data_IF_106589062233
#
_entry.id   IF_106589062233
#
_cell.length_a   1.000
_cell.length_b   1.000
_cell.length_c   1.000
_cell.angle_alpha   90.00
_cell.angle_beta   90.00
_cell.angle_gamma   90.00
#
_symmetry.space_group_name_H-M   'P 1'
#
loop_
_entity.id
_entity.type
_entity.pdbx_description
1 polymer ?
#
# COMPACT_ATOMS: atom_id res chain seq x y z
N UNK A 1 21.79 -1.45 -16.04
CA UNK A 1 21.53 -2.17 -14.83
C UNK A 1 19.97 -2.69 -15.42
N UNK A 2 19.40 -3.86 -15.39
CA UNK A 2 18.18 -4.55 -15.29
C UNK A 2 17.26 -3.72 -14.16
N UNK A 3 16.11 -3.48 -14.55
CA UNK A 3 15.05 -3.28 -13.77
C UNK A 3 14.90 -3.36 -12.41
N UNK A 4 14.33 -4.95 -12.36
CA UNK A 4 14.45 -6.09 -11.64
C UNK A 4 15.79 -5.61 -10.78
N UNK A 5 16.93 -6.24 -10.87
CA UNK A 5 18.18 -5.72 -10.10
C UNK A 5 18.27 -4.25 -9.39
N UNK A 6 17.79 -2.79 -9.91
CA UNK A 6 18.25 -1.70 -9.98
C UNK A 6 16.50 -1.79 -8.22
N UNK A 7 15.38 -2.18 -8.76
CA UNK A 7 14.55 -2.27 -7.35
C UNK A 7 14.91 -3.15 -6.08
N UNK A 8 15.30 -4.32 -6.46
CA UNK A 8 16.17 -5.13 -5.50
C UNK A 8 17.04 -4.42 -4.18
N UNK A 9 18.45 -3.63 -5.31
CA UNK A 9 19.42 -3.00 -4.35
C UNK A 9 18.44 -1.77 -3.52
N UNK A 10 17.22 -1.01 -4.28
CA UNK A 10 16.68 0.07 -3.35
C UNK A 10 16.17 -0.32 -2.28
N UNK A 11 15.50 -1.36 -2.47
CA UNK A 11 14.63 -1.96 -1.18
C UNK A 11 15.58 -2.46 -0.41
N UNK A 12 16.73 -2.93 -0.76
CA UNK A 12 18.16 -3.75 -0.10
C UNK A 12 18.64 -1.95 1.55
N UNK A 13 19.18 -1.09 -0.13
CA UNK A 13 19.25 0.39 0.94
C UNK A 13 18.44 0.63 1.73
N UNK A 14 17.25 0.57 1.46
CA UNK A 14 15.97 1.56 2.48
C UNK A 14 16.20 0.49 3.56
N UNK A 15 16.47 -0.63 3.95
CA UNK A 15 16.49 -1.96 4.84
C UNK A 15 17.32 -1.37 5.56
N UNK A 16 18.46 -1.45 5.39
CA UNK A 16 19.96 -1.17 5.62
C UNK A 16 19.52 0.30 6.44
N UNK A 17 18.95 1.47 5.49
CA UNK A 17 18.84 2.90 6.52
C UNK A 17 17.99 2.44 7.69
N UNK A 18 16.62 1.83 7.74
CA UNK A 18 16.14 1.69 9.03
C UNK A 18 16.59 0.51 10.38
N UNK A 19 17.10 -0.52 9.72
CA UNK A 19 17.77 -2.07 10.57
C UNK A 19 18.33 -1.65 11.80
N UNK A 20 18.91 -0.51 11.57
CA UNK A 20 19.95 -0.17 12.93
C UNK A 20 19.03 1.02 13.79
N UNK A 21 17.82 1.22 13.40
CA UNK A 21 17.30 2.22 13.74
C UNK A 21 16.07 1.90 14.67
N UNK A 22 15.43 0.30 14.01
CA UNK A 22 14.03 -0.12 14.26
C UNK A 22 14.54 -1.51 14.37
N UNK A 23 14.44 -2.31 15.05
CA UNK A 23 13.70 -3.51 14.44
C UNK A 23 12.69 -4.33 13.85
N UNK A 24 13.30 -4.14 12.56
CA UNK A 24 12.17 -4.46 11.44
C UNK A 24 12.10 -6.39 11.00
N UNK A 25 10.74 -6.57 11.21
CA UNK A 25 10.36 -7.25 10.58
C UNK A 25 10.18 -7.88 9.25
N UNK A 26 10.18 -7.03 8.62
CA UNK A 26 9.84 -6.99 7.24
C UNK A 26 9.56 -5.65 6.63
N UNK A 27 10.22 -5.38 5.58
CA UNK A 27 10.56 -4.39 4.38
C UNK A 27 9.93 -4.74 3.13
N UNK A 28 9.18 -3.93 2.48
CA UNK A 28 8.67 -4.54 1.02
C UNK A 28 8.24 -3.08 0.33
N UNK A 29 8.54 -3.53 -1.04
CA UNK A 29 8.01 -2.31 -2.35
C UNK A 29 6.93 -2.24 -1.73
N UNK A 30 6.47 -0.93 -2.26
CA UNK A 30 4.97 -0.64 -1.87
C UNK A 30 5.18 0.61 -3.71
N UNK A 31 3.98 0.69 -4.13
CA UNK A 31 3.57 1.97 -4.84
C UNK A 31 3.51 1.16 -6.63
N UNK A 32 4.12 2.21 -7.99
CA UNK A 32 3.92 1.61 -9.19
C UNK A 32 4.52 0.66 -9.79
N UNK A 33 6.03 0.24 -9.16
CA UNK A 33 6.73 -0.62 -9.92
C UNK A 33 5.80 -2.06 -9.61
N UNK A 34 5.28 -2.39 -8.57
CA UNK A 34 4.73 -3.90 -8.11
C UNK A 34 3.61 -3.69 -9.33
N UNK A 35 3.03 -2.93 -10.15
CA UNK A 35 2.23 -2.71 -11.08
C UNK A 35 2.13 -2.64 -12.51
N UNK A 36 3.73 -2.10 -13.22
CA UNK A 36 4.13 -2.02 -14.35
C UNK A 36 3.73 -0.66 -15.04
N UNK A 37 3.68 0.19 -13.41
CA UNK A 37 3.14 2.08 -13.87
C UNK A 37 4.40 2.50 -13.32
N UNK A 38 5.48 1.97 -12.99
CA UNK A 38 6.75 2.95 -12.91
C UNK A 38 7.09 3.17 -14.74
N UNK A 39 7.88 4.30 -14.61
CA UNK A 39 8.12 5.34 -15.45
C UNK A 39 9.91 5.53 -15.40
N UNK A 40 10.21 5.10 -16.29
CA UNK A 40 12.24 5.51 -16.47
C UNK A 40 12.49 5.97 -17.82
N UNK A 41 12.32 6.70 -18.30
CA UNK A 41 12.83 7.79 -19.07
C UNK A 41 13.62 8.94 -18.73
N UNK A 42 14.05 9.84 -20.08
CA UNK A 42 15.47 10.51 -19.64
C UNK A 42 14.78 11.82 -18.43
N UNK A 43 13.39 12.16 -18.60
CA UNK A 43 12.38 13.53 -18.03
C UNK A 43 12.30 13.04 -16.99
N UNK A 44 11.84 11.46 -16.79
CA UNK A 44 11.24 11.10 -15.16
C UNK A 44 12.00 9.79 -14.93
N UNK A 45 12.15 9.33 -13.48
CA UNK A 45 12.14 8.58 -12.82
C UNK A 45 11.48 8.01 -11.60
N UNK A 46 10.52 7.15 -11.80
CA UNK A 46 9.97 6.47 -11.24
C UNK A 46 10.49 6.08 -9.41
N UNK A 47 9.98 7.07 -8.30
CA UNK A 47 10.62 6.28 -7.10
C UNK A 47 10.33 5.41 -6.86
N UNK A 48 11.14 4.22 -5.79
CA UNK A 48 11.31 3.46 -5.26
C UNK A 48 10.92 3.53 -3.16
N UNK A 49 10.02 3.20 -3.38
CA UNK A 49 9.00 3.36 -1.90
C UNK A 49 8.92 2.23 -1.65
N UNK A 50 9.54 2.13 -0.38
CA UNK A 50 8.76 0.57 0.14
C UNK A 50 7.88 1.09 1.83
N UNK A 51 7.57 -0.06 2.54
CA UNK A 51 6.77 -0.27 3.40
C UNK A 51 7.27 -1.50 4.51
N UNK A 52 7.41 -0.49 6.07
CA UNK A 52 8.34 -1.77 7.01
C UNK A 52 7.32 -1.57 8.14
N UNK A 53 7.46 -2.93 8.61
CA UNK A 53 6.92 -3.25 9.56
C UNK A 53 8.26 -3.76 10.45
N UNK A 54 7.61 -2.84 11.50
CA UNK A 54 8.78 -2.67 12.72
C UNK A 54 8.25 -3.25 14.05
N UNK A 55 8.75 -4.06 15.25
CA UNK A 55 8.63 -4.41 16.24
C UNK A 55 8.30 -3.58 17.66
N UNK A 56 7.85 -3.64 18.66
CA UNK A 56 7.91 -2.92 19.66
C UNK A 56 8.75 -3.26 20.31
N UNK A 57 9.19 -2.62 21.66
CA UNK A 57 9.65 -3.85 23.27
C UNK A 57 8.66 -4.27 23.47
N UNK A 58 9.08 -4.61 24.45
CA UNK A 58 8.07 -5.63 25.80
C UNK A 58 7.79 -4.05 26.42
N UNK A 59 8.65 -2.89 26.56
CA UNK A 59 8.81 -1.48 27.32
C UNK A 59 7.15 -0.91 26.64
N UNK A 60 7.03 -1.01 25.10
CA UNK A 60 6.38 -0.21 24.64
C UNK A 60 5.22 -0.86 25.14
N UNK A 61 5.20 -1.82 24.95
CA UNK A 61 3.55 -2.83 25.05
C UNK A 61 2.97 -2.22 26.45
N UNK A 62 4.29 -2.59 27.68
CA UNK A 62 3.89 -2.58 29.08
C UNK A 62 3.35 -1.27 29.44
N UNK A 63 4.07 -0.16 29.03
CA UNK A 63 4.00 1.08 28.94
C UNK A 63 2.81 1.79 28.36
N UNK A 64 2.18 1.34 27.73
CA UNK A 64 1.24 1.37 26.54
C UNK A 64 2.01 2.81 25.39
N UNK A 65 3.21 2.75 25.21
CA UNK A 65 4.12 3.73 24.44
C UNK A 65 2.62 3.47 22.83
N UNK A 66 3.13 4.93 22.32
CA UNK A 66 2.06 5.25 21.36
C UNK A 66 2.87 4.43 20.11
N UNK A 67 2.30 3.79 19.17
CA UNK A 67 3.03 2.63 18.44
C UNK A 67 3.42 3.56 17.48
N UNK A 68 4.41 3.25 16.75
CA UNK A 68 5.42 4.19 15.38
C UNK A 68 4.55 4.14 14.12
N UNK A 69 4.59 5.36 13.75
CA UNK A 69 3.55 5.35 12.31
C UNK A 69 4.26 6.95 11.73
N UNK A 70 5.26 6.33 10.88
CA UNK A 70 5.68 7.79 10.60
C UNK A 70 6.32 7.63 8.53
N UNK A 71 6.24 7.97 8.22
CA UNK A 71 7.33 8.40 7.01
C UNK A 71 8.58 8.81 7.32
N UNK A 72 9.77 8.16 6.39
CA UNK A 72 11.11 8.67 6.41
C UNK A 72 10.96 9.21 4.60
N UNK A 73 11.47 10.53 4.72
CA UNK A 73 11.76 10.91 3.25
C UNK A 73 13.32 10.71 3.49
N UNK A 74 13.70 10.21 1.87
CA UNK A 74 15.38 9.98 1.84
C UNK A 74 15.74 11.32 0.96
N UNK A 75 17.20 11.83 1.02
CA UNK A 75 17.61 12.47 0.07
C UNK A 75 17.01 12.93 -1.50
N UNK A 76 16.65 11.42 -2.39
CA UNK A 76 16.33 11.22 -3.31
C UNK A 76 15.16 10.96 -3.64
N UNK A 77 13.98 11.57 -2.50
CA UNK A 77 12.60 12.12 -2.76
C UNK A 77 11.49 10.26 -2.38
N UNK A 78 12.36 8.91 -2.49
CA UNK A 78 12.25 8.23 -2.02
C UNK A 78 11.61 8.15 -0.73
N UNK A 79 10.61 6.72 -0.48
CA UNK A 79 9.56 7.31 1.20
C UNK A 79 9.90 5.61 1.53
N UNK A 80 10.44 5.62 2.98
CA UNK A 80 10.06 4.72 4.05
C UNK A 80 8.95 4.67 5.05
N UNK A 81 7.68 4.51 4.38
CA UNK A 81 6.29 4.28 5.30
C UNK A 81 7.21 3.10 6.76
N UNK A 82 6.97 3.40 7.54
CA UNK A 82 7.26 2.61 8.49
C UNK A 82 6.05 2.70 9.86
N UNK A 83 5.73 1.33 10.05
CA UNK A 83 4.79 1.02 11.30
C UNK A 83 4.84 -0.25 11.58
N UNK A 84 4.38 0.35 13.34
CA UNK A 84 4.50 -1.05 13.78
C UNK A 84 3.63 -1.81 14.01
N UNK A 85 3.92 -3.14 14.21
CA UNK A 85 2.93 -4.22 13.59
C UNK A 85 1.54 -4.13 14.27
N UNK A 86 1.02 -3.42 15.49
CA UNK A 86 -0.14 -2.88 16.00
C UNK A 86 -0.81 -2.34 14.85
N UNK A 87 0.16 -1.15 14.66
CA UNK A 87 -0.66 -0.41 13.11
C UNK A 87 -0.75 -1.19 11.79
N UNK A 88 0.39 -2.05 11.24
CA UNK A 88 -0.16 -2.68 10.36
C UNK A 88 -1.02 -3.62 10.15
N UNK A 89 -0.85 -4.44 11.38
CA UNK A 89 -2.49 -5.57 11.00
C UNK A 89 -3.55 -4.77 11.10
N UNK A 90 -3.78 -3.52 11.80
CA UNK A 90 -5.07 -3.04 12.24
C UNK A 90 -5.25 -2.25 10.34
N UNK A 91 -4.28 -2.01 9.80
CA UNK A 91 -5.07 -1.31 8.38
C UNK A 91 -4.75 -2.65 7.25
N UNK A 92 -4.33 -4.08 8.11
CA UNK A 92 -4.92 -5.27 6.92
C UNK A 92 -6.28 -5.27 7.14
N UNK A 93 -6.74 -5.29 8.66
CA UNK A 93 -8.10 -5.21 8.57
C UNK A 93 -8.88 -4.46 8.40
N UNK A 94 -8.55 -3.05 8.21
CA UNK A 94 -9.31 -2.54 7.44
C UNK A 94 -9.21 -2.23 6.08
N UNK A 95 -8.72 -3.02 5.18
CA UNK A 95 -8.52 -3.69 3.98
C UNK A 95 -8.24 -2.60 3.05
N UNK A 96 -7.26 -1.33 4.07
CA UNK A 96 -6.60 -0.75 2.60
C UNK A 96 -5.61 -1.17 2.05
N UNK A 97 -6.14 -0.61 0.79
CA UNK A 97 -5.12 -1.48 -0.68
C UNK A 97 -3.69 -1.16 -0.57
N UNK A 98 -3.03 0.11 -0.07
CA UNK A 98 -1.95 0.78 0.08
C UNK A 98 -1.37 -0.22 0.94
N UNK A 99 -1.75 -0.60 1.96
CA UNK A 99 -1.08 -2.12 3.21
C UNK A 99 -1.25 -3.52 2.68
N UNK A 100 -2.06 -3.67 2.30
CA UNK A 100 -2.58 -5.07 1.44
C UNK A 100 -1.53 -5.43 0.48
N UNK A 101 -0.95 -3.87 -0.52
CA UNK A 101 -0.35 -4.60 -1.81
C UNK A 101 0.79 -5.18 -1.69
N UNK A 102 1.91 -4.92 -0.03
CA UNK A 102 2.92 -5.12 0.48
C UNK A 102 2.96 -7.05 0.33
N UNK A 103 1.85 -7.64 0.66
CA UNK A 103 1.58 -9.15 0.97
C UNK A 103 2.24 -9.79 -0.22
N UNK A 104 1.63 -9.20 -1.61
CA UNK A 104 1.80 -9.40 -2.69
C UNK A 104 3.36 -9.28 -3.72
N UNK A 105 4.04 -8.29 -3.64
CA UNK A 105 5.28 -7.52 -3.85
C UNK A 105 6.48 -8.81 -3.73
N UNK A 106 7.00 -9.16 -5.16
CA UNK A 106 7.87 -10.00 -5.01
C UNK A 106 9.58 -9.39 -4.04
N UNK A 107 9.53 -8.40 -3.86
CA UNK A 107 10.10 -7.49 -3.71
C UNK A 107 10.60 -6.84 -2.55
N UNK A 108 11.10 -7.51 -1.43
CA UNK A 108 10.82 -7.42 0.14
C UNK A 108 12.52 -8.02 0.51
N UNK A 109 12.81 -7.48 1.96
CA UNK A 109 13.37 -8.17 3.21
C UNK A 109 12.75 -8.60 3.63
N UNK A 110 13.09 -9.72 4.71
CA UNK A 110 12.27 -9.96 6.18
C UNK A 110 13.59 -10.45 7.09
N UNK A 111 12.81 -10.47 8.11
CA UNK A 111 14.04 -10.68 9.44
C UNK A 111 14.04 -12.41 9.24
N UNK A 112 14.61 -13.16 9.28
CA UNK A 112 15.22 -14.52 9.18
C UNK A 112 14.66 -15.37 10.22
N UNK A 113 14.35 -14.63 11.66
CA UNK A 113 13.73 -14.96 12.92
C UNK A 113 12.77 -15.47 12.74
N UNK A 114 11.83 -14.59 11.64
CA UNK A 114 10.43 -14.73 12.15
C UNK A 114 10.11 -15.05 10.47
N UNK A 115 11.20 -15.45 9.60
CA UNK A 115 11.10 -16.34 8.39
C UNK A 115 9.41 -17.18 8.28
N UNK A 116 8.88 -17.72 8.94
CA UNK A 116 8.10 -18.70 8.89
C UNK A 116 6.99 -18.12 9.40
N UNK A 117 6.75 -17.27 10.07
CA UNK A 117 5.64 -16.49 10.59
C UNK A 117 5.17 -15.20 9.09
N UNK A 118 6.36 -15.15 8.62
CA UNK A 118 5.78 -13.82 7.27
C UNK A 118 5.80 -14.40 6.22
N UNK A 119 6.32 -15.94 6.02
CA UNK A 119 5.90 -16.72 5.16
C UNK A 119 4.69 -17.42 5.10
N UNK A 120 3.69 -17.37 5.93
CA UNK A 120 2.66 -17.81 6.69
C UNK A 120 1.76 -16.28 6.29
N UNK A 121 1.91 -15.20 7.11
CA UNK A 121 1.28 -14.28 6.20
C UNK A 121 1.08 -13.82 4.50
N UNK A 122 2.09 -13.79 4.24
CA UNK A 122 2.25 -13.97 2.83
C UNK A 122 1.32 -14.94 1.71
N UNK A 123 1.61 -16.04 2.61
CA UNK A 123 0.94 -17.30 2.02
C UNK A 123 -0.90 -17.34 2.49
N UNK A 124 -0.96 -17.12 3.28
CA UNK A 124 -2.24 -16.22 3.28
C UNK A 124 -2.98 -14.78 2.75
N UNK A 125 -2.37 -14.22 2.13
CA UNK A 125 -2.73 -12.73 1.63
C UNK A 125 -3.95 -12.73 0.90
N UNK A 126 -4.67 -13.63 -0.15
CA UNK A 126 -5.21 -13.65 -0.35
C UNK A 126 -6.53 -13.15 -0.10
N UNK A 127 -6.77 -14.51 1.27
CA UNK A 127 -7.54 -14.13 2.61
C UNK A 127 -7.70 -12.74 3.41
N UNK A 128 -6.30 -12.58 3.47
CA UNK A 128 -6.36 -11.83 4.64
C UNK A 128 -7.15 -10.23 3.32
N UNK A 129 -6.90 -10.12 2.41
CA UNK A 129 -7.29 -9.00 1.54
C UNK A 129 -8.71 -9.19 0.99
N UNK A 130 -9.33 -10.11 1.73
CA UNK A 130 -10.64 -10.87 0.98
C UNK A 130 -11.59 -10.99 2.62
N UNK A 131 -10.74 -10.39 3.71
CA UNK A 131 -11.26 -10.59 5.43
C UNK A 131 -12.85 -9.73 5.33
N UNK A 132 -12.63 -8.46 4.50
CA UNK A 132 -14.13 -8.12 4.62
C UNK A 132 -14.00 -7.32 3.41
N UNK A 133 -15.26 -7.79 2.27
CA UNK A 133 -15.25 -6.95 1.00
C UNK A 133 -16.26 -5.93 1.21
N UNK A 134 -16.99 -5.29 1.74
CA UNK A 134 -17.57 -4.42 2.22
C UNK A 134 -16.82 -3.34 2.19
N UNK A 135 -15.88 -3.65 3.38
CA UNK A 135 -14.83 -2.68 3.88
C UNK A 135 -14.00 -2.50 2.81
N UNK A 136 -13.55 -3.50 2.20
CA UNK A 136 -12.24 -2.87 0.57
C UNK A 136 -13.18 -1.98 0.03
N UNK A 137 -14.47 -2.53 -0.51
CA UNK A 137 -15.16 -1.98 -1.34
C UNK A 137 -15.35 -0.09 -0.71
N UNK A 138 -15.41 0.27 0.27
CA UNK A 138 -15.39 1.40 0.78
C UNK A 138 -14.86 1.93 1.15
N UNK A 139 -13.37 1.36 1.38
CA UNK A 139 -12.53 1.70 1.10
C UNK A 139 -11.44 2.27 -0.45
N UNK A 140 -11.65 1.83 -0.81
CA UNK A 140 -11.62 2.18 -2.63
C UNK A 140 -12.50 2.73 -3.03
N UNK A 141 -13.69 3.51 -2.93
CA UNK A 141 -14.40 4.18 -2.99
C UNK A 141 -14.05 5.66 -2.82
N UNK A 142 -13.41 5.41 -0.89
CA UNK A 142 -12.75 6.58 -0.31
C UNK A 142 -11.75 7.14 -0.83
N UNK A 143 -11.10 6.21 -1.38
CA UNK A 143 -9.21 6.61 -2.17
C UNK A 143 -9.69 7.16 -3.35
N UNK A 144 -10.93 6.79 -3.86
CA UNK A 144 -11.11 7.57 -5.29
C UNK A 144 -11.27 9.13 -5.36
N UNK A 145 -12.70 8.91 -3.94
CA UNK A 145 -12.81 10.60 -3.45
C UNK A 145 -11.86 11.01 -2.92
N UNK A 146 -11.12 10.74 -2.17
CA UNK A 146 -9.97 11.67 -1.39
C UNK A 146 -8.73 12.09 -2.90
N UNK A 147 -8.16 11.06 -3.72
CA UNK A 147 -7.99 11.55 -5.34
C UNK A 147 -8.45 12.83 -6.14
N UNK A 148 -9.81 12.80 -6.18
CA UNK A 148 -10.99 13.69 -6.85
C UNK A 148 -10.47 15.12 -6.12
N UNK A 149 -10.67 15.13 -4.69
CA UNK A 149 -10.43 15.99 -4.36
C UNK A 149 -9.23 17.00 -4.07
N UNK A 150 -7.90 16.24 -4.11
CA UNK A 150 -6.29 16.72 -4.41
C UNK A 150 -6.18 16.98 -5.66
N UNK A 151 -7.81 16.75 -6.98
CA UNK A 151 -7.12 16.71 -8.31
C UNK A 151 -6.90 18.23 -8.69
N UNK A 152 -7.38 19.59 -8.21
CA UNK A 152 -6.95 20.49 -8.51
C UNK A 152 -6.65 21.54 -7.01
N UNK A 153 -6.48 20.73 -5.97
CA UNK A 153 -5.49 21.48 -4.89
C UNK A 153 -4.29 21.45 -5.00
N UNK A 154 -4.00 23.03 -4.64
CA UNK A 154 -2.57 22.92 -4.69
C UNK A 154 -1.84 22.88 -3.13
N UNK A 155 -1.19 21.65 -2.87
CA UNK A 155 -0.38 21.25 -2.20
C UNK A 155 0.66 21.68 -2.52
N UNK A 156 1.87 21.58 -1.44
CA UNK A 156 3.54 22.40 -1.95
C UNK A 156 4.20 21.57 -3.25
N UNK A 157 3.81 19.96 -2.72
CA UNK A 157 4.39 18.73 -3.53
C UNK A 157 3.94 19.31 -5.06
N UNK A 158 2.88 19.29 -5.32
CA UNK A 158 2.05 19.53 -6.62
C UNK A 158 1.55 20.73 -6.95
N UNK A 159 1.89 21.99 -6.46
CA UNK A 159 1.74 22.71 -6.80
C UNK A 159 2.18 23.66 -8.58
N UNK A 160 3.21 22.85 -8.90
CA UNK A 160 3.83 23.18 -10.46
C UNK A 160 3.54 22.03 -11.03
N UNK A 161 2.90 21.19 -10.40
CA UNK A 161 2.17 20.12 -11.63
C UNK A 161 0.79 21.16 -11.87
N UNK A 162 -0.12 21.63 -11.15
CA UNK A 162 -1.13 22.43 -11.15
C UNK A 162 -1.02 23.26 -11.83
N UNK A 163 0.12 24.48 -11.16
CA UNK A 163 0.20 25.44 -12.35
C UNK A 163 0.86 24.87 -14.22
N UNK A 164 1.48 23.75 -14.23
CA UNK A 164 1.62 23.43 -15.82
C UNK A 164 0.50 22.56 -16.82
N UNK A 165 -0.87 21.67 -15.65
CA UNK A 165 -1.50 20.93 -16.47
C UNK A 165 -2.57 21.38 -16.09
N UNK A 166 -2.83 22.38 -14.91
CA UNK A 166 -4.56 22.75 -14.68
C UNK A 166 -5.13 21.76 -13.61
N UNK A 167 -4.52 20.45 -13.34
CA UNK A 167 -4.71 19.44 -12.59
C UNK A 167 -3.26 18.60 -11.97
N UNK A 168 -3.70 18.04 -11.46
CA UNK A 168 -2.05 16.82 -10.65
C UNK A 168 -2.57 15.50 -11.60
N UNK A 169 -2.06 15.35 -12.62
CA UNK A 169 -2.31 14.13 -13.43
C UNK A 169 -1.89 12.79 -12.62
N UNK A 170 -0.98 12.63 -11.73
CA UNK A 170 -1.01 11.47 -10.45
C UNK A 170 -2.14 11.56 -9.83
N UNK A 171 -3.05 12.49 -9.59
CA UNK A 171 -4.29 11.66 -9.32
C UNK A 171 -5.19 11.21 -9.70
N UNK A 172 -5.03 11.94 -10.96
CA UNK A 172 -6.33 11.17 -12.40
C UNK A 172 -6.05 9.90 -12.35
N UNK A 173 -4.86 9.69 -12.65
CA UNK A 173 -4.27 8.18 -12.82
C UNK A 173 -4.61 7.31 -11.56
N UNK A 174 -4.57 7.94 -9.97
CA UNK A 174 -4.97 7.20 -9.36
C UNK A 174 -6.40 6.97 -9.54
N UNK A 175 -7.37 7.36 -9.54
CA UNK A 175 -8.73 7.84 -9.48
C UNK A 175 -9.29 6.56 -10.66
N UNK A 176 -8.50 6.74 -11.96
CA UNK A 176 -8.38 5.61 -13.29
C UNK A 176 -8.44 4.04 -12.70
N UNK A 177 -7.28 4.16 -11.74
CA UNK A 177 -6.77 2.85 -11.30
C UNK A 177 -7.71 2.19 -10.12
N UNK A 178 -8.23 2.84 -9.19
CA UNK A 178 -9.20 2.30 -8.58
C UNK A 178 -10.54 2.11 -9.39
N UNK A 179 -10.84 2.51 -9.81
CA UNK A 179 -12.00 1.96 -10.57
C UNK A 179 -11.77 0.87 -11.46
N UNK A 180 -10.56 0.51 -12.07
CA UNK A 180 -10.18 -0.56 -12.50
C UNK A 180 -10.30 -2.10 -11.61
N UNK A 181 -9.43 -1.19 -10.37
CA UNK A 181 -9.32 -2.46 -9.25
C UNK A 181 -10.79 -2.92 -8.62
N UNK A 182 -11.77 -1.96 -8.43
CA UNK A 182 -13.04 -1.93 -7.57
C UNK A 182 -13.93 -2.82 -8.66
N UNK A 183 -13.81 -2.83 -10.08
CA UNK A 183 -14.68 -3.56 -10.86
C UNK A 183 -13.93 -5.19 -10.79
N UNK A 184 -12.09 -4.85 -11.30
CA UNK A 184 -12.05 -6.68 -11.15
C UNK A 184 -12.22 -7.65 -9.54
N UNK A 185 -11.97 -6.65 -8.88
CA UNK A 185 -12.67 -6.85 -7.33
C UNK A 185 -13.93 -7.16 -7.28
N UNK A 186 -14.21 -6.68 -7.13
CA UNK A 186 -16.05 -6.57 -7.04
C UNK A 186 -16.62 -7.07 -7.91
N UNK A 187 -16.35 -6.66 -9.31
CA UNK A 187 -17.57 -7.47 -9.87
C UNK A 187 -16.95 -8.63 -10.70
N UNK A 188 -15.86 -8.99 -10.82
CA UNK A 188 -15.09 -9.77 -11.87
C UNK A 188 -14.62 -10.54 -10.99
N UNK A 189 -14.64 -10.65 -9.35
CA UNK A 189 -14.08 -11.38 -8.58
C UNK A 189 -12.51 -12.55 -9.00
N UNK A 190 -12.06 -11.38 -9.64
CA UNK A 190 -10.41 -12.12 -9.40
C UNK A 190 -9.80 -11.57 -8.32
N UNK A 191 -8.47 -12.49 -8.21
CA UNK A 191 -7.70 -12.58 -6.85
C UNK A 191 -6.96 -11.23 -6.69
N UNK A 192 -6.95 -10.98 -5.82
CA UNK A 192 -6.05 -9.18 -5.11
C UNK A 192 -4.82 -9.07 -5.90
N UNK A 193 -4.36 -10.03 -6.37
CA UNK A 193 -2.88 -9.87 -6.58
C UNK A 193 -2.97 -9.30 -8.28
N UNK A 194 -4.63 -9.87 -9.30
CA UNK A 194 -4.88 -9.54 -10.28
C UNK A 194 -5.43 -8.59 -10.63
N UNK A 195 -5.99 -7.87 -9.42
CA UNK A 195 -6.53 -6.58 -9.13
C UNK A 195 -5.08 -5.29 -9.44
N UNK A 196 -4.34 -6.06 -9.17
CA UNK A 196 -3.32 -4.65 -8.69
C UNK A 196 -2.72 -4.24 -9.96
N UNK A 197 -2.96 -5.24 -10.93
CA UNK A 197 -2.19 -4.84 -12.51
C UNK A 197 -3.43 -4.61 -13.27
N UNK A 198 -3.25 -3.43 -13.78
CA UNK A 198 -4.61 -2.69 -14.30
C UNK A 198 -4.46 -2.53 -15.79
N UNK A 199 -5.60 -3.08 -16.54
CA UNK A 199 -5.71 -3.84 -17.92
C UNK A 199 -4.90 -2.57 -18.72
N UNK A 200 -5.27 -1.51 -18.25
CA UNK A 200 -4.45 -0.19 -19.79
C UNK A 200 -3.54 0.24 -18.92
N UNK A 201 -2.40 -0.42 -19.28
CA UNK A 201 -1.17 0.53 -18.60
C UNK A 201 -0.90 1.80 -19.20
N UNK A 202 -0.48 1.17 -20.61
CA UNK A 202 0.40 2.15 -21.14
C UNK A 202 -1.05 3.74 -21.43
N UNK A 203 -1.95 3.74 -20.93
CA UNK A 203 -3.23 4.69 -20.83
C UNK A 203 -2.95 5.68 -19.73
N UNK A 204 -2.74 4.72 -18.66
CA UNK A 204 -2.42 5.29 -17.16
C UNK A 204 -0.92 5.50 -17.41
N UNK A 205 0.46 5.35 -17.58
CA UNK A 205 1.42 5.66 -18.20
C UNK A 205 1.46 7.20 -18.81
N UNK A 206 0.21 7.46 -19.88
CA UNK A 206 0.27 8.77 -20.74
C UNK A 206 -0.06 9.72 -19.63
N UNK A 207 -1.54 9.07 -18.95
CA UNK A 207 -2.07 10.18 -18.07
C UNK A 207 -0.88 10.60 -17.09
N UNK A 208 -0.38 9.62 -16.45
CA UNK A 208 0.67 10.40 -15.06
C UNK A 208 1.76 11.46 -15.78
N UNK A 209 2.20 10.90 -17.21
CA UNK A 209 2.81 12.02 -17.76
C UNK A 209 1.80 13.58 -18.51
N UNK A 210 0.57 13.43 -18.38
CA UNK A 210 -0.39 14.73 -18.47
C UNK A 210 -0.36 14.81 -19.67
N UNK A 211 -1.14 13.79 -20.31
CA UNK A 211 -2.07 13.35 -21.69
C UNK A 211 -3.17 14.96 -22.23
N UNK A 212 -3.66 14.84 -21.05
CA UNK A 212 -5.16 15.48 -21.37
C UNK A 212 -4.86 16.69 -20.78
N UNK A 213 -5.86 18.02 -21.45
CA UNK A 213 -5.79 19.26 -20.80
C UNK A 213 -7.12 19.09 -19.35
N UNK A 214 -7.35 20.20 -18.90
CA UNK A 214 -7.72 20.59 -17.62
C UNK A 214 -9.13 19.95 -17.75
N UNK A 215 -9.84 20.31 -18.60
CA UNK A 215 -11.41 20.29 -18.76
C UNK A 215 -12.15 18.67 -18.94
N UNK A 216 -10.56 17.98 -20.07
CA UNK A 216 -10.97 16.50 -20.29
C UNK A 216 -10.50 15.80 -19.07
N UNK A 217 -9.44 16.18 -18.73
CA UNK A 217 -8.95 15.02 -17.00
C UNK A 217 -10.43 15.58 -15.96
N UNK A 218 -10.59 16.98 -15.70
CA UNK A 218 -11.59 16.31 -14.77
C UNK A 218 -12.72 16.21 -15.10
N UNK A 219 -13.48 16.45 -16.04
CA UNK A 219 -14.95 15.63 -16.76
C UNK A 219 -14.37 13.60 -16.73
N UNK A 220 -13.54 13.20 -17.19
CA UNK A 220 -12.92 11.90 -16.43
C UNK A 220 -13.04 11.14 -15.18
N UNK A 221 -12.17 12.56 -14.23
CA UNK A 221 -12.19 11.83 -12.84
C UNK A 221 -13.74 11.95 -12.55
N UNK A 222 -14.20 13.06 -12.86
CA UNK A 222 -15.53 13.02 -11.72
C UNK A 222 -16.89 12.11 -12.46
N UNK A 223 -16.54 11.65 -13.32
CA UNK A 223 -17.14 10.57 -14.07
C UNK A 223 -17.04 9.02 -13.67
N UNK A 224 -15.45 8.74 -13.62
CA UNK A 224 -14.70 7.60 -13.33
C UNK A 224 -15.21 7.56 -11.78
N UNK A 225 -14.80 8.78 -10.64
CA UNK A 225 -15.03 8.11 -9.61
C UNK A 225 -16.83 7.87 -8.94
N UNK A 226 -17.43 8.78 -9.83
CA UNK A 226 -18.84 8.01 -9.88
C UNK A 226 -19.35 7.13 -9.70
N UNK A 227 -18.86 6.46 -11.29
CA UNK A 227 -18.51 5.05 -11.52
C UNK A 227 -18.02 3.64 -10.38
N UNK A 228 -17.20 4.28 -9.80
CA UNK A 228 -16.34 4.01 -8.64
C UNK A 228 -17.71 3.64 -7.56
N UNK A 229 -18.57 4.59 -7.20
CA UNK A 229 -19.06 4.88 -6.12
C UNK A 229 -20.45 4.03 -6.67
N UNK A 230 -20.96 3.76 -7.64
CA UNK A 230 -21.94 3.28 -7.73
C UNK A 230 -21.64 1.23 -7.97
N UNK A 231 -20.25 1.35 -8.11
CA UNK A 231 -20.09 -0.24 -7.84
C UNK A 231 -19.93 -0.75 -6.90
N UNK A 232 -19.37 0.22 -5.98
CA UNK A 232 -19.66 0.29 -4.12
C UNK A 232 -20.69 0.07 -3.87
N UNK A 233 -21.67 0.99 -4.66
CA UNK A 233 -22.99 1.15 -3.64
C UNK A 233 -24.13 -0.07 -4.08
N UNK A 234 -23.32 -0.28 -5.48
CA UNK A 234 -24.36 -1.77 -5.67
C UNK A 234 -23.88 -3.44 -5.11
N UNK A 235 -22.54 -2.91 -4.87
CA UNK A 235 -22.05 -4.56 -4.21
C UNK A 235 -21.65 -4.51 -2.83
N UNK A 236 -22.04 -3.66 -1.89
CA UNK A 236 -21.93 -3.17 -0.23
C UNK A 236 -23.12 -3.76 -0.02
N UNK A 237 -23.36 -4.97 0.67
CA UNK A 237 -24.45 -5.44 1.30
C UNK A 237 -24.42 -5.12 2.50
N UNK A 238 -25.99 -5.44 3.04
CA UNK A 238 -26.08 -4.39 4.90
C UNK A 238 -25.47 -5.65 5.83
N UNK A 239 -25.20 -6.77 5.37
CA UNK A 239 -24.43 -8.02 6.69
C UNK A 239 -23.12 -7.73 6.14
N UNK A 240 -22.15 -6.96 6.70
CA UNK A 240 -20.59 -7.58 6.52
C UNK A 240 -20.21 -8.87 6.96
N UNK A 241 -20.03 -9.35 6.54
CA UNK A 241 -19.54 -10.96 5.89
C UNK A 241 -18.26 -10.69 5.85
N UNK A 242 -17.81 -10.92 7.32
CA UNK A 242 -16.61 -11.27 7.96
C UNK A 242 -15.61 -12.49 7.65
N UNK A 243 -14.40 -12.57 7.13
CA UNK A 243 -14.19 -13.70 7.30
C UNK A 243 -13.29 -14.02 8.51
N UNK A 244 -13.76 -14.67 9.55
CA UNK A 244 -13.27 -15.25 10.69
C UNK A 244 -11.93 -15.98 10.97
N UNK A 245 -11.75 -17.02 10.14
CA UNK A 245 -10.61 -17.61 9.37
C UNK A 245 -9.41 -16.26 9.06
N UNK A 246 -9.90 -15.67 8.71
CA UNK A 246 -8.73 -14.51 8.35
C UNK A 246 -8.33 -13.67 9.07
N UNK A 247 -9.21 -13.33 10.33
CA UNK A 247 -8.44 -12.40 11.48
C UNK A 247 -7.60 -13.57 12.05
N UNK A 248 -8.42 -14.89 12.66
CA UNK A 248 -7.59 -15.46 13.22
C UNK A 248 -6.10 -15.71 13.04
N UNK A 249 -6.00 -15.76 11.68
CA UNK A 249 -4.73 -15.98 11.26
C UNK A 249 -3.89 -14.60 11.51
N UNK A 250 -4.54 -13.25 10.71
CA UNK A 250 -3.61 -12.39 11.41
C UNK A 250 -3.19 -11.90 12.99
N UNK A 251 -4.20 -13.06 13.63
CA UNK A 251 -3.82 -12.56 15.34
C UNK A 251 -2.95 -13.48 15.58
N UNK A 252 -2.53 -14.51 15.10
CA UNK A 252 -2.13 -16.16 15.70
C UNK A 252 -0.76 -15.25 15.16
N UNK A 253 -0.29 -14.85 14.25
CA UNK A 253 0.99 -14.55 13.25
C UNK A 253 1.79 -13.26 14.24
N UNK A 254 0.59 -12.69 14.43
CA UNK A 254 0.85 -11.27 15.56
C UNK A 254 1.29 -11.82 16.68
N UNK A 255 0.68 -13.07 17.60
CA UNK A 255 0.70 -13.23 19.18
C UNK A 255 2.28 -14.34 18.43
N UNK A 256 2.69 -14.84 17.47
CA UNK A 256 3.42 -15.58 17.51
C UNK A 256 4.57 -14.98 17.93
N UNK A 257 4.81 -13.88 16.56
CA UNK A 257 6.38 -12.62 16.52
C UNK A 257 6.12 -12.21 17.67
N UNK A 258 5.13 -11.53 18.71
CA UNK A 258 5.18 -11.05 20.12
C UNK A 258 5.73 -11.59 20.99
N UNK A 259 5.46 -12.85 21.13
CA UNK A 259 6.00 -13.81 22.20
C UNK A 259 7.55 -14.13 21.86
N UNK A 260 7.62 -14.30 20.65
CA UNK A 260 9.24 -14.78 20.29
C UNK A 260 10.29 -13.68 20.93
N UNK A 261 9.40 -12.45 20.19
CA UNK A 261 10.04 -11.21 20.56
C UNK A 261 10.59 -10.83 22.15
N UNK A 262 9.41 -11.02 23.09
CA UNK A 262 9.35 -10.77 24.35
C UNK A 262 9.93 -11.41 25.36
N UNK A 263 10.19 -12.60 24.56
CA UNK A 263 10.62 -13.41 25.24
C UNK A 263 12.28 -13.42 25.08
N UNK A 264 12.76 -13.41 23.99
CA UNK A 264 13.87 -12.94 23.73
C UNK A 264 14.74 -11.65 24.38
N UNK A 265 13.85 -10.48 24.53
CA UNK A 265 14.52 -9.35 25.53
C UNK A 265 14.18 -9.87 26.95
N UNK A 266 13.25 -10.57 27.60
CA UNK A 266 13.08 -10.99 28.84
C UNK A 266 14.78 -11.92 29.17
N UNK A 267 15.13 -12.77 28.29
CA UNK A 267 16.03 -13.70 28.54
C UNK A 267 17.75 -12.69 28.16
N UNK A 268 17.38 -12.31 28.07
CA UNK A 268 18.34 -11.12 27.23
C UNK A 268 18.81 -10.12 28.72
N UNK A 269 18.11 -9.60 29.31
CA UNK A 269 17.77 -8.72 31.05
C UNK A 269 18.82 -9.49 31.55
N UNK A 270 18.61 -10.75 31.09
CA UNK A 270 19.42 -12.21 33.07
C UNK A 270 20.79 -12.48 32.73
#
# INVERSE_FOLDING_TARGET
MERTQYIKEQVLRHYNYIKDKYDVLYLALQGSQNYGLDVYDKDYKSDVDTKAIILPSFEDIVYNRQPVSKTIVLDNDEHIDVKDIRVMFENFKKQNINFLEILFTDFYVINEEYKEDINYLRNSAEQIARLNINQALRCMAGMSKEKLKALKHPYPATINKIEKYGYDPKQLHHILRMNDFIKKYGIQNKKFKDCLIPDNKDYLIQIKKGLLDEQDATMIAENVDNDTYNVKEKLVTELDLINQTAIDILNEIKYNILKQKFKKELLEEN
#
